data_IF_862860567862
#
_entry.id   IF_862860567862
#
_cell.length_a   1.000
_cell.length_b   1.000
_cell.length_c   1.000
_cell.angle_alpha   90.00
_cell.angle_beta   90.00
_cell.angle_gamma   90.00
#
_symmetry.space_group_name_H-M   'P 1'
#
loop_
_entity.id
_entity.type
_entity.pdbx_description
1 polymer ?
#
# COMPACT_ATOMS: atom_id res chain seq x y z
N UNK A 1 -74.03 24.77 -18.94
CA UNK A 1 -72.47 24.31 -18.64
C UNK A 1 -72.12 25.25 -17.20
N UNK A 2 -71.84 24.62 -16.23
CA UNK A 2 -71.67 25.22 -14.91
C UNK A 2 -70.54 24.83 -15.26
N UNK A 3 -69.94 26.21 -15.18
CA UNK A 3 -68.46 26.54 -15.13
C UNK A 3 -68.09 26.80 -13.52
N UNK A 4 -67.33 25.78 -12.82
CA UNK A 4 -66.69 25.77 -11.76
C UNK A 4 -65.85 26.33 -11.54
N UNK A 5 -65.66 27.82 -10.87
CA UNK A 5 -64.73 28.56 -10.60
C UNK A 5 -63.59 27.83 -9.95
N UNK A 6 -62.36 27.41 -10.37
CA UNK A 6 -61.12 27.06 -9.66
C UNK A 6 -60.67 27.93 -9.07
N UNK A 7 -60.64 27.86 -7.47
CA UNK A 7 -60.20 28.85 -6.72
C UNK A 7 -58.86 27.88 -6.55
N UNK A 8 -57.84 28.84 -7.15
CA UNK A 8 -56.19 29.18 -7.00
C UNK A 8 -55.88 29.22 -5.22
N UNK A 9 -55.56 28.06 -4.53
CA UNK A 9 -55.03 28.08 -3.02
C UNK A 9 -53.95 29.15 -3.04
N UNK A 10 -54.19 30.61 -2.37
CA UNK A 10 -53.51 31.16 -2.19
C UNK A 10 -52.20 30.18 -1.42
N UNK A 11 -51.21 29.85 -1.96
CA UNK A 11 -50.17 29.36 -1.53
C UNK A 11 -49.36 30.56 -0.33
N UNK A 12 -49.24 30.77 0.30
CA UNK A 12 -48.41 32.14 1.73
C UNK A 12 -47.40 31.77 1.49
N UNK A 13 -46.70 32.20 0.40
CA UNK A 13 -44.65 32.23 0.25
C UNK A 13 -44.44 32.64 1.07
N UNK A 14 -44.97 33.49 2.15
CA UNK A 14 -44.18 34.02 3.06
C UNK A 14 -43.92 32.73 4.37
N UNK A 15 -45.02 31.70 4.54
CA UNK A 15 -44.28 30.74 4.88
C UNK A 15 -43.45 29.62 4.88
N UNK A 16 -43.19 29.71 3.67
CA UNK A 16 -41.45 29.07 3.23
C UNK A 16 -40.79 29.86 3.54
N UNK A 17 -40.43 30.84 3.30
CA UNK A 17 -39.31 31.95 3.12
C UNK A 17 -38.76 32.10 4.59
N UNK A 18 -39.51 32.40 5.89
CA UNK A 18 -39.31 32.33 6.64
C UNK A 18 -38.79 31.22 7.24
N UNK A 19 -39.48 29.78 6.95
CA UNK A 19 -39.07 28.27 7.48
C UNK A 19 -37.69 28.35 6.93
N UNK A 20 -37.51 28.66 5.68
CA UNK A 20 -36.13 28.67 5.08
C UNK A 20 -34.65 29.15 5.61
N UNK A 21 -35.45 30.78 6.01
CA UNK A 21 -34.56 31.57 6.58
C UNK A 21 -34.07 30.84 8.39
N UNK A 22 -35.40 30.33 8.98
CA UNK A 22 -35.26 29.95 10.01
C UNK A 22 -34.30 28.22 10.33
N UNK A 23 -34.38 27.36 9.33
CA UNK A 23 -33.28 26.30 9.20
C UNK A 23 -32.14 26.98 8.58
N UNK A 24 -31.93 27.84 7.72
CA UNK A 24 -30.70 28.08 7.24
C UNK A 24 -29.72 28.67 8.78
N UNK A 25 -30.34 29.21 9.71
CA UNK A 25 -29.92 29.44 10.62
C UNK A 25 -29.72 28.48 11.80
N UNK A 26 -30.36 27.48 12.03
CA UNK A 26 -30.80 26.33 12.88
C UNK A 26 -29.02 25.74 12.36
N UNK A 27 -29.22 25.38 10.92
CA UNK A 27 -28.36 24.75 10.19
C UNK A 27 -26.70 25.10 10.47
N UNK A 28 -26.57 26.77 10.15
CA UNK A 28 -25.68 27.10 10.09
C UNK A 28 -24.62 26.97 12.32
N UNK A 29 -25.53 26.97 12.65
CA UNK A 29 -25.61 26.98 14.36
C UNK A 29 -24.97 25.52 14.58
N UNK A 30 -25.70 24.54 14.25
CA UNK A 30 -24.88 23.29 14.15
C UNK A 30 -24.15 22.79 13.22
N UNK A 31 -24.04 23.42 12.27
CA UNK A 31 -22.59 23.53 11.36
C UNK A 31 -21.27 23.99 12.49
N UNK A 32 -21.55 25.20 13.16
CA UNK A 32 -20.06 25.50 13.82
C UNK A 32 -20.41 25.15 14.76
N UNK A 33 -21.12 24.43 15.57
CA UNK A 33 -20.80 23.58 16.95
C UNK A 33 -20.56 21.89 16.47
N UNK A 34 -20.93 21.34 15.36
CA UNK A 34 -20.26 20.75 14.73
C UNK A 34 -18.74 20.46 14.54
N UNK A 35 -18.47 21.69 13.72
CA UNK A 35 -16.93 21.91 13.07
C UNK A 35 -16.40 22.41 15.09
N UNK A 36 -16.69 23.07 16.20
CA UNK A 36 -16.13 23.20 17.17
C UNK A 36 -15.84 22.19 17.60
N UNK A 37 -16.96 20.89 17.68
CA UNK A 37 -17.00 19.90 18.46
C UNK A 37 -15.71 18.86 17.98
N UNK A 38 -15.83 18.62 16.36
CA UNK A 38 -15.04 17.79 15.90
C UNK A 38 -13.20 18.19 16.01
N UNK A 39 -13.16 20.07 15.95
CA UNK A 39 -11.83 20.46 16.46
C UNK A 39 -11.27 19.99 17.71
N UNK A 40 -12.20 20.25 18.82
CA UNK A 40 -11.49 19.99 19.96
C UNK A 40 -11.29 18.29 20.24
N UNK A 41 -12.23 17.30 19.39
CA UNK A 41 -12.07 16.02 19.47
C UNK A 41 -10.72 15.27 18.48
N UNK A 42 -10.52 16.45 17.75
CA UNK A 42 -9.43 15.61 16.62
C UNK A 42 -8.23 16.52 17.59
N UNK A 43 -8.11 17.74 17.81
CA UNK A 43 -6.87 18.05 18.93
C UNK A 43 -6.37 17.19 20.20
N UNK A 44 -7.86 16.47 20.97
CA UNK A 44 -7.63 16.04 22.02
C UNK A 44 -6.98 14.25 21.68
N UNK A 45 -7.51 14.40 19.84
CA UNK A 45 -6.74 12.93 19.65
C UNK A 45 -5.31 12.90 18.92
N UNK A 46 -4.81 14.33 18.72
CA UNK A 46 -3.79 14.38 18.03
C UNK A 46 -2.49 14.38 19.13
N UNK A 47 -3.36 15.32 20.52
CA UNK A 47 -2.18 15.47 21.39
C UNK A 47 -2.28 14.39 21.90
N UNK A 48 -3.35 13.27 22.68
CA UNK A 48 -2.84 11.85 22.78
C UNK A 48 -1.83 10.81 22.00
N UNK A 49 -2.50 10.88 20.54
CA UNK A 49 -1.25 10.15 19.96
C UNK A 49 -0.21 10.25 19.80
N UNK A 50 0.26 11.86 19.63
CA UNK A 50 1.39 12.96 20.26
C UNK A 50 2.43 12.52 21.56
N UNK A 51 1.19 12.19 21.98
CA UNK A 51 2.03 11.74 23.93
C UNK A 51 2.69 10.50 24.04
N UNK A 52 1.39 9.50 22.83
CA UNK A 52 1.63 8.04 22.90
C UNK A 52 2.70 7.74 22.33
N UNK A 53 3.18 8.06 21.17
CA UNK A 53 4.26 8.32 20.51
C UNK A 53 5.27 8.50 20.92
N UNK A 54 5.46 9.74 21.60
CA UNK A 54 6.68 10.30 22.17
C UNK A 54 7.29 9.20 23.14
N UNK A 55 6.16 8.97 24.45
CA UNK A 55 6.98 7.73 25.46
C UNK A 55 6.54 6.21 24.53
N UNK A 56 6.21 5.83 23.18
CA UNK A 56 6.76 4.53 22.66
C UNK A 56 7.97 4.94 22.43
N UNK A 57 8.31 6.07 21.47
CA UNK A 57 9.47 6.23 21.13
C UNK A 57 11.23 6.42 22.26
N UNK A 58 10.44 6.91 23.54
CA UNK A 58 11.23 7.49 24.30
C UNK A 58 11.52 6.16 25.20
N UNK A 59 10.92 4.76 24.41
CA UNK A 59 11.09 3.48 25.56
C UNK A 59 11.70 2.47 24.61
N UNK A 60 11.67 2.74 23.09
CA UNK A 60 12.16 2.08 22.16
C UNK A 60 13.71 2.00 22.44
N UNK A 61 14.31 0.68 22.32
CA UNK A 61 15.60 0.24 22.89
C UNK A 61 16.54 -0.29 21.10
N UNK A 62 17.83 0.22 21.37
CA UNK A 62 18.85 0.57 20.49
C UNK A 62 19.01 -0.83 19.53
N UNK A 63 18.34 -2.28 20.11
CA UNK A 63 17.73 -3.22 19.50
C UNK A 63 16.64 -3.26 18.45
N UNK A 64 15.81 -2.38 18.95
CA UNK A 64 14.20 -2.39 18.48
C UNK A 64 14.53 -1.38 17.00
N UNK A 65 15.43 -0.41 17.21
CA UNK A 65 16.17 0.23 16.09
C UNK A 65 16.17 -0.35 14.89
N UNK A 66 17.50 -1.13 15.25
CA UNK A 66 18.44 -1.88 14.76
C UNK A 66 17.27 -3.01 13.42
N UNK A 67 16.41 -3.76 13.84
CA UNK A 67 15.66 -4.42 13.44
C UNK A 67 14.21 -3.74 12.64
N UNK A 68 14.29 -2.93 13.58
CA UNK A 68 13.55 -1.61 12.47
C UNK A 68 14.03 -1.05 11.11
N UNK A 69 15.48 -0.85 10.93
CA UNK A 69 16.22 -0.62 10.02
C UNK A 69 16.25 -1.86 9.08
N UNK A 70 16.66 -2.73 9.70
CA UNK A 70 16.84 -3.85 8.73
C UNK A 70 15.18 -4.23 7.99
N UNK A 71 14.13 -4.22 8.69
CA UNK A 71 12.78 -4.33 8.23
C UNK A 71 12.34 -3.66 6.95
N UNK A 72 12.74 -1.98 7.13
CA UNK A 72 13.11 -0.94 6.37
C UNK A 72 13.70 -0.90 4.73
N UNK A 73 15.19 -1.98 5.24
CA UNK A 73 15.69 -1.90 4.12
C UNK A 73 15.68 -2.98 3.18
N UNK A 74 14.78 -4.07 4.01
CA UNK A 74 14.27 -5.17 3.02
C UNK A 74 13.41 -4.95 2.20
N UNK A 75 12.35 -4.52 2.88
CA UNK A 75 10.72 -3.78 2.35
C UNK A 75 11.60 -2.66 0.77
N UNK A 76 12.40 -1.47 1.36
CA UNK A 76 13.33 -0.43 0.19
C UNK A 76 13.81 -2.02 -0.57
N UNK A 77 14.74 -2.75 -0.95
CA UNK A 77 15.12 -3.53 -1.43
C UNK A 77 14.11 -4.19 -2.35
N UNK A 78 13.13 -5.14 -1.95
CA UNK A 78 11.89 -5.23 -2.45
C UNK A 78 10.84 -4.49 -3.20
N UNK A 79 11.09 -3.39 -3.07
CA UNK A 79 9.97 -2.32 -3.60
C UNK A 79 10.95 -1.80 -4.58
N UNK A 80 12.35 -2.01 -4.80
CA UNK A 80 13.15 -1.70 -6.32
C UNK A 80 12.77 -2.85 -6.88
N UNK A 81 12.98 -4.05 -6.83
CA UNK A 81 12.34 -5.02 -7.48
C UNK A 81 10.77 -5.06 -7.75
N UNK A 82 10.20 -4.36 -7.42
CA UNK A 82 8.49 -4.48 -7.77
C UNK A 82 8.89 -3.45 -8.78
N UNK A 83 9.29 -1.96 -8.71
CA UNK A 83 9.40 -0.67 -9.52
C UNK A 83 9.77 -1.34 -11.17
N UNK A 84 11.17 -2.16 -10.66
CA UNK A 84 11.70 -2.60 -12.11
C UNK A 84 10.86 -3.91 -12.63
N UNK A 85 10.54 -4.68 -11.92
CA UNK A 85 8.91 -5.68 -12.42
C UNK A 85 8.42 -4.55 -13.80
N UNK A 86 7.88 -3.17 -12.87
CA UNK A 86 6.59 -2.95 -13.26
C UNK A 86 7.07 -2.08 -14.47
N UNK A 87 8.39 -1.12 -14.44
CA UNK A 87 8.95 -0.71 -15.33
C UNK A 87 9.40 -1.41 -16.58
N UNK A 88 9.75 -2.65 -16.04
CA UNK A 88 9.66 -4.07 -16.81
C UNK A 88 8.86 -4.32 -18.23
N UNK A 89 7.42 -4.31 -17.32
CA UNK A 89 6.05 -4.38 -18.10
C UNK A 89 5.77 -3.11 -18.64
N UNK A 90 5.88 -1.94 -18.22
CA UNK A 90 5.65 -0.77 -18.79
C UNK A 90 6.41 -0.73 -20.45
N UNK A 91 7.48 -1.06 -20.29
CA UNK A 91 8.13 -1.19 -21.94
C UNK A 91 7.53 -1.93 -22.80
N UNK A 92 7.67 -3.32 -21.96
CA UNK A 92 6.64 -4.33 -22.88
C UNK A 92 5.65 -3.91 -23.54
N UNK A 93 4.95 -3.79 -23.13
CA UNK A 93 3.67 -2.65 -23.96
C UNK A 93 3.87 -1.67 -25.02
N UNK A 94 5.51 -0.48 -24.42
CA UNK A 94 5.58 0.04 -25.45
C UNK A 94 6.26 -0.50 -26.81
N UNK A 95 7.22 -1.62 -26.34
CA UNK A 95 7.38 -2.76 -27.82
C UNK A 95 6.19 -3.24 -28.11
N UNK A 96 5.23 -3.81 -27.59
CA UNK A 96 4.13 -4.39 -27.91
C UNK A 96 2.97 -3.45 -29.35
N UNK A 97 3.25 -2.48 -28.94
CA UNK A 97 2.30 -0.88 -29.87
C UNK A 97 3.49 -0.86 -30.61
N UNK A 98 4.81 -0.80 -30.83
CA UNK A 98 5.34 -0.84 -31.54
C UNK A 98 5.83 -1.95 -33.25
N UNK A 99 5.68 -3.06 -32.50
CA UNK A 99 5.78 -3.80 -33.67
C UNK A 99 4.64 -4.78 -33.28
N UNK A 100 3.59 -4.94 -32.58
CA UNK A 100 2.38 -5.48 -32.86
C UNK A 100 2.61 -6.79 -32.07
N UNK A 101 3.96 -7.56 -31.23
CA UNK A 101 4.16 -8.57 -31.18
C UNK A 101 4.29 -8.48 -29.60
N UNK A 102 3.66 -9.69 -28.83
CA UNK A 102 4.19 -9.35 -27.48
C UNK A 102 5.54 -9.62 -27.33
N UNK A 103 6.96 -8.95 -26.42
CA UNK A 103 8.13 -9.34 -26.30
C UNK A 103 7.97 -9.77 -24.94
N UNK A 104 8.21 -11.18 -25.22
CA UNK A 104 8.84 -12.50 -23.96
C UNK A 104 10.52 -12.08 -23.62
N UNK A 105 10.20 -11.12 -21.95
CA UNK A 105 11.37 -11.40 -21.39
C UNK A 105 11.74 -12.71 -20.27
N UNK A 106 12.29 -13.66 -20.59
CA UNK A 106 12.76 -14.69 -19.56
C UNK A 106 13.65 -14.08 -18.55
N UNK A 107 13.86 -15.02 -17.37
CA UNK A 107 14.74 -14.79 -16.15
C UNK A 107 15.91 -14.99 -17.00
N UNK A 108 16.16 -16.36 -17.69
CA UNK A 108 17.52 -16.54 -18.52
C UNK A 108 18.33 -15.44 -19.05
N UNK A 109 17.83 -14.33 -19.42
CA UNK A 109 18.45 -13.27 -19.84
C UNK A 109 19.29 -12.32 -18.40
N UNK A 110 18.67 -12.05 -17.44
CA UNK A 110 19.65 -11.46 -16.10
C UNK A 110 20.31 -12.77 -15.78
N UNK A 111 20.35 -14.43 -15.57
CA UNK A 111 20.76 -15.27 -15.67
C UNK A 111 22.32 -15.81 -16.22
N UNK A 112 22.20 -15.37 -17.35
CA UNK A 112 23.42 -14.76 -17.95
C UNK A 112 24.08 -13.74 -18.05
N UNK A 113 23.31 -12.70 -17.91
CA UNK A 113 24.27 -11.32 -17.76
C UNK A 113 25.32 -11.72 -16.28
N UNK A 114 24.37 -12.47 -15.44
CA UNK A 114 25.10 -12.30 -14.07
C UNK A 114 26.01 -13.44 -13.59
N UNK A 115 25.83 -14.41 -14.49
CA UNK A 115 26.62 -15.63 -14.41
C UNK A 115 27.54 -16.16 -15.68
N UNK A 116 27.35 -15.07 -16.19
CA UNK A 116 28.32 -15.04 -17.59
C UNK A 116 29.80 -15.96 -17.54
N UNK A 117 30.08 -16.93 -17.55
CA UNK A 117 31.57 -17.59 -17.62
C UNK A 117 31.55 -17.89 -16.04
N UNK A 118 30.46 -18.08 -15.18
CA UNK A 118 31.25 -18.44 -13.75
C UNK A 118 30.39 -20.33 -13.73
N UNK A 119 31.03 -20.97 -12.44
CA UNK A 119 30.55 -22.61 -12.85
C UNK A 119 28.67 -22.57 -12.79
N UNK A 120 28.31 -21.73 -12.11
CA UNK A 120 26.89 -22.52 -12.70
C UNK A 120 26.24 -21.96 -13.94
N UNK A 121 26.76 -21.22 -14.45
CA UNK A 121 26.83 -21.45 -15.97
C UNK A 121 26.99 -22.45 -16.71
N UNK A 122 28.32 -23.00 -16.83
CA UNK A 122 28.86 -23.96 -17.44
C UNK A 122 28.58 -25.08 -16.86
N UNK A 123 28.06 -25.45 -15.37
CA UNK A 123 27.11 -26.55 -15.37
C UNK A 123 25.67 -26.66 -16.11
N UNK A 124 25.21 -25.68 -16.00
CA UNK A 124 23.54 -25.44 -17.09
C UNK A 124 23.89 -25.85 -18.67
N UNK A 125 25.25 -26.02 -18.84
CA UNK A 125 25.51 -25.89 -20.44
C UNK A 125 25.91 -27.57 -20.13
N UNK A 126 27.05 -27.88 -19.43
CA UNK A 126 27.50 -29.54 -19.36
C UNK A 126 27.40 -29.64 -17.79
N UNK A 127 25.88 -30.59 -17.34
CA UNK A 127 25.99 -30.90 -16.03
C UNK A 127 27.04 -32.57 -15.92
N UNK A 128 27.75 -32.09 -15.04
CA UNK A 128 28.85 -33.01 -14.51
C UNK A 128 28.05 -34.00 -13.52
N UNK A 129 26.58 -33.44 -13.07
CA UNK A 129 25.99 -33.95 -12.06
C UNK A 129 24.85 -33.22 -11.78
N UNK A 130 23.56 -34.07 -11.40
CA UNK A 130 22.19 -33.97 -10.61
C UNK A 130 21.43 -32.96 -12.25
N UNK A 131 21.54 -34.12 -12.93
CA UNK A 131 20.85 -33.31 -14.52
C UNK A 131 19.39 -33.29 -14.36
N UNK A 132 19.03 -34.44 -13.40
CA UNK A 132 17.40 -33.78 -13.33
C UNK A 132 17.46 -32.51 -12.64
N UNK A 133 17.76 -31.67 -11.77
CA UNK A 133 17.88 -30.09 -11.05
C UNK A 133 18.40 -29.59 -12.14
N UNK A 134 19.60 -29.79 -12.71
CA UNK A 134 19.82 -28.53 -14.33
C UNK A 134 18.44 -28.40 -15.20
N UNK A 135 17.82 -29.31 -15.55
CA UNK A 135 16.34 -29.64 -16.04
C UNK A 135 15.30 -28.70 -15.43
N UNK A 136 15.00 -28.50 -14.44
CA UNK A 136 14.02 -27.87 -13.64
C UNK A 136 14.52 -25.87 -13.67
N UNK A 137 15.89 -26.29 -13.78
CA UNK A 137 16.47 -24.88 -13.65
C UNK A 137 16.17 -24.46 -14.67
N UNK A 138 16.99 -25.19 -16.19
CA UNK A 138 16.47 -25.08 -17.19
C UNK A 138 15.30 -24.79 -17.54
N UNK A 139 14.31 -25.04 -17.23
CA UNK A 139 13.10 -24.92 -17.48
C UNK A 139 12.55 -23.68 -16.89
N UNK A 140 12.98 -23.31 -15.76
CA UNK A 140 12.82 -22.21 -15.13
C UNK A 140 13.03 -20.84 -15.29
N UNK A 141 14.27 -20.65 -15.65
CA UNK A 141 14.59 -19.62 -16.92
C UNK A 141 14.11 -19.41 -17.88
N UNK A 142 13.63 -20.42 -18.80
CA UNK A 142 13.47 -20.33 -20.03
C UNK A 142 11.75 -20.09 -19.70
N UNK A 143 10.98 -20.67 -18.98
CA UNK A 143 9.62 -20.86 -18.71
C UNK A 143 9.07 -19.35 -17.93
N UNK A 144 9.45 -18.97 -17.13
CA UNK A 144 9.36 -18.01 -16.35
C UNK A 144 9.49 -16.18 -16.70
N UNK A 145 8.42 -15.40 -16.86
CA UNK A 145 9.08 -14.40 -17.52
C UNK A 145 9.34 -13.71 -16.25
N UNK A 146 10.52 -12.81 -16.51
CA UNK A 146 11.23 -12.19 -15.72
C UNK A 146 10.73 -10.96 -14.82
N UNK A 147 9.69 -10.12 -15.49
CA UNK A 147 8.59 -9.17 -14.87
C UNK A 147 8.11 -9.86 -13.46
N UNK A 148 7.40 -11.07 -14.10
CA UNK A 148 6.56 -11.39 -12.86
C UNK A 148 7.32 -12.18 -11.85
N UNK A 149 8.79 -12.64 -12.14
CA UNK A 149 9.65 -13.04 -11.07
C UNK A 149 10.69 -11.45 -10.53
N UNK A 150 10.17 -10.97 -10.82
CA UNK A 150 10.15 -9.73 -9.99
C UNK A 150 8.88 -9.06 -8.98
N UNK A 151 8.00 -8.59 -9.96
CA UNK A 151 6.72 -8.82 -9.10
C UNK A 151 6.32 -9.35 -7.52
N UNK A 152 6.02 -10.69 -8.44
CA UNK A 152 5.70 -11.81 -7.22
C UNK A 152 6.28 -11.89 -5.75
N UNK A 153 7.57 -11.64 -6.29
CA UNK A 153 8.50 -12.22 -4.90
C UNK A 153 8.28 -10.93 -4.12
N UNK A 154 8.40 -9.76 -4.78
CA UNK A 154 8.72 -8.60 -4.12
C UNK A 154 7.13 -7.99 -3.64
N UNK A 155 6.10 -8.41 -3.71
CA UNK A 155 5.15 -7.95 -3.08
C UNK A 155 4.32 -8.54 -2.04
N UNK A 156 5.14 -10.63 -1.89
CA UNK A 156 4.75 -11.09 -0.77
C UNK A 156 5.65 -10.72 0.19
N UNK A 157 7.07 -10.26 -0.31
CA UNK A 157 8.03 -10.09 0.99
C UNK A 157 7.72 -8.42 1.58
N UNK A 158 7.25 -7.71 0.70
CA UNK A 158 6.70 -6.24 1.46
C UNK A 158 5.37 -6.44 2.37
N UNK A 159 4.58 -7.43 1.63
CA UNK A 159 3.21 -7.63 2.70
C UNK A 159 3.52 -8.34 3.93
N UNK A 160 4.53 -9.37 3.69
CA UNK A 160 5.03 -10.01 4.97
C UNK A 160 5.73 -9.48 5.83
N UNK A 161 6.52 -8.12 5.46
CA UNK A 161 7.73 -8.02 6.41
C UNK A 161 6.75 -6.72 7.37
N UNK A 162 5.75 -5.77 6.10
CA UNK A 162 4.78 -5.03 6.50
C UNK A 162 4.19 -5.37 7.97
N UNK A 163 3.77 -6.73 7.45
CA UNK A 163 2.79 -7.59 8.87
C UNK A 163 3.57 -7.61 9.68
N UNK A 164 4.87 -8.16 9.61
CA UNK A 164 6.03 -8.72 11.01
C UNK A 164 5.93 -7.07 11.60
N UNK A 165 6.48 -6.35 11.03
CA UNK A 165 6.48 -4.85 11.23
C UNK A 165 6.00 -4.11 12.22
N UNK A 166 4.47 -4.55 11.61
CA UNK A 166 3.23 -3.84 12.20
C UNK A 166 2.62 -4.35 13.77
N UNK A 167 2.60 -6.31 13.51
CA UNK A 167 2.89 -7.06 14.91
C UNK A 167 4.04 -6.55 15.92
N UNK A 168 5.23 -6.68 15.32
CA UNK A 168 6.06 -6.47 16.70
C UNK A 168 6.18 -4.98 16.98
N UNK A 169 5.77 -3.83 16.36
CA UNK A 169 5.50 -2.36 17.21
C UNK A 169 4.19 -2.71 17.81
N UNK A 170 2.94 -3.08 17.62
CA UNK A 170 1.80 -3.33 18.40
C UNK A 170 2.23 -4.49 19.71
N UNK A 171 2.87 -5.24 20.41
CA UNK A 171 3.66 -6.13 20.62
C UNK A 171 4.18 -5.57 21.72
N UNK A 172 5.23 -4.54 20.91
CA UNK A 172 6.45 -4.00 21.94
C UNK A 172 5.72 -2.73 22.20
N UNK A 173 4.62 -2.12 22.07
CA UNK A 173 4.01 -1.07 22.77
C UNK A 173 2.93 -1.54 23.89
N UNK A 174 2.16 -2.79 23.97
CA UNK A 174 2.03 -3.58 25.24
C UNK A 174 2.77 -3.84 25.60
N UNK A 175 4.08 -4.14 25.30
CA UNK A 175 5.12 -4.73 26.86
C UNK A 175 5.46 -3.39 27.48
N UNK A 176 5.54 -2.10 26.78
CA UNK A 176 5.62 -0.91 27.39
C UNK A 176 4.71 -0.68 28.70
N UNK A 177 3.26 -0.54 27.80
CA UNK A 177 3.10 -0.47 28.62
C UNK A 177 2.17 -1.42 30.20
N UNK A 178 2.70 -2.50 30.08
CA UNK A 178 2.55 -3.68 30.90
C UNK A 178 3.57 -2.87 32.34
N UNK A 179 4.63 -3.31 31.22
CA UNK A 179 6.15 -3.09 32.03
C UNK A 179 5.77 -1.16 33.39
N UNK A 180 4.94 -0.59 32.75
CA UNK A 180 4.19 0.76 32.95
C UNK A 180 3.36 0.76 34.48
N UNK A 181 2.81 -0.23 34.20
CA UNK A 181 1.43 -0.64 35.64
C UNK A 181 2.10 -1.37 36.46
N UNK A 182 3.46 -2.36 36.42
CA UNK A 182 3.75 -2.34 37.66
C UNK A 182 4.87 -1.88 38.43
#
# INVERSE_FOLDING_TARGET
MTHTEYKEPKIDNTSWNRWVEENLGRAKEIYVEAVKNLSSISRLSISRARDESKFFISNLNVVDFIWGFISMAVIGIASLFLLAGVGLVGYQVVLWMQDGVWSEFPIAIVFNFLFEGTVPAQWLTNPESWVGLQKVVEWLLANVPLSAALIIPSLVVISVMACISALALVFRFYQFKKDEKN
#
